data_IF_347635946092
#
_entry.id   IF_347635946092
#
_cell.length_a   1.000
_cell.length_b   1.000
_cell.length_c   1.000
_cell.angle_alpha   90.00
_cell.angle_beta   90.00
_cell.angle_gamma   90.00
#
_symmetry.space_group_name_H-M   'P 1'
#
loop_
_entity.id
_entity.type
_entity.pdbx_description
1 polymer ?
#
# COMPACT_ATOMS: atom_id res chain seq x y z
N UNK A 1 -6.52 2.77 18.76
CA UNK A 1 -4.87 1.96 18.93
C UNK A 1 -4.05 0.86 17.64
N UNK A 2 -3.25 1.08 17.52
CA UNK A 2 -3.11 -0.08 15.87
C UNK A 2 -1.44 -0.39 16.86
N UNK A 3 -0.97 -1.58 15.86
CA UNK A 3 -0.02 -1.72 16.25
C UNK A 3 0.49 -1.09 15.06
N UNK A 4 2.23 -0.57 14.93
CA UNK A 4 2.77 0.21 13.91
C UNK A 4 4.16 -0.59 13.82
N UNK A 5 4.47 -1.71 14.30
CA UNK A 5 5.66 -2.22 13.99
C UNK A 5 6.90 -2.04 15.25
N UNK A 6 7.59 -2.70 15.25
CA UNK A 6 8.82 -2.32 16.28
C UNK A 6 9.87 -0.95 15.58
N UNK A 7 9.13 0.16 15.25
CA UNK A 7 9.60 1.21 14.34
C UNK A 7 11.26 1.46 15.00
N UNK A 8 11.13 1.71 16.50
CA UNK A 8 12.54 1.87 16.39
C UNK A 8 13.71 0.86 16.75
N UNK A 9 13.59 -0.33 16.56
CA UNK A 9 14.04 -2.13 16.96
C UNK A 9 15.05 -1.96 18.14
N UNK A 10 13.95 -1.72 19.46
CA UNK A 10 14.73 -2.14 20.39
C UNK A 10 13.72 -3.75 20.53
N UNK A 11 13.05 -4.38 19.94
CA UNK A 11 12.92 -5.68 20.14
C UNK A 11 11.75 -5.89 20.30
N UNK A 12 10.89 -5.03 20.77
CA UNK A 12 9.25 -4.50 21.13
C UNK A 12 8.49 -3.68 20.05
N UNK A 13 7.28 -4.29 20.04
CA UNK A 13 6.17 -3.65 18.53
C UNK A 13 5.63 -2.09 19.54
N UNK A 14 5.71 -1.55 18.89
CA UNK A 14 4.82 -0.32 18.73
C UNK A 14 3.66 -0.39 18.96
N UNK A 15 3.21 0.95 19.08
CA UNK A 15 1.24 1.16 18.66
C UNK A 15 1.40 2.73 18.13
N UNK A 16 0.32 2.75 17.13
CA UNK A 16 0.05 4.03 16.75
C UNK A 16 -1.20 4.63 17.49
N UNK A 17 -2.02 5.69 17.96
CA UNK A 17 -3.09 6.16 18.62
C UNK A 17 -3.62 7.71 17.55
N UNK A 18 -4.49 8.03 17.20
CA UNK A 18 -5.09 9.23 17.40
C UNK A 18 -5.42 10.04 18.46
N UNK A 19 -5.34 11.37 17.97
CA UNK A 19 -5.67 12.36 19.25
C UNK A 19 -7.75 12.06 18.60
N UNK A 20 -8.06 12.96 20.02
CA UNK A 20 -9.41 12.61 19.76
C UNK A 20 -10.02 13.77 18.61
N UNK A 21 -9.49 14.72 18.11
CA UNK A 21 -10.08 15.85 17.13
C UNK A 21 -9.30 15.00 15.58
N UNK A 22 -8.99 13.33 15.63
CA UNK A 22 -8.25 12.56 14.24
C UNK A 22 -7.59 13.63 13.43
N UNK A 23 -7.22 15.05 13.55
CA UNK A 23 -6.05 15.26 13.04
C UNK A 23 -4.58 16.06 13.84
N UNK A 24 -4.30 14.63 14.26
CA UNK A 24 -2.98 14.28 15.02
C UNK A 24 -3.04 12.82 15.27
N UNK A 25 -1.98 12.17 14.92
CA UNK A 25 -1.54 11.06 15.66
C UNK A 25 -0.62 10.57 15.73
N UNK A 26 -0.15 9.66 16.61
CA UNK A 26 1.07 9.59 17.61
C UNK A 26 1.71 8.24 17.08
N UNK A 27 3.05 7.68 17.24
CA UNK A 27 3.29 6.29 17.49
C UNK A 27 4.56 6.64 19.06
N UNK A 28 3.91 5.38 19.63
CA UNK A 28 4.48 5.08 20.97
C UNK A 28 5.32 4.32 21.05
N UNK A 29 5.74 4.04 22.45
CA UNK A 29 6.65 2.99 22.90
C UNK A 29 5.50 1.93 23.11
N UNK A 30 5.89 0.80 22.63
CA UNK A 30 5.08 -0.69 22.58
C UNK A 30 5.62 -0.72 24.71
N UNK A 31 6.51 -0.81 24.99
CA UNK A 31 7.10 -1.02 26.72
C UNK A 31 6.27 0.25 27.70
N UNK A 32 6.52 1.46 27.37
CA UNK A 32 5.59 2.62 28.58
C UNK A 32 4.92 3.64 27.91
N UNK A 33 4.59 3.49 26.35
CA UNK A 33 3.67 4.52 25.82
C UNK A 33 4.22 5.94 26.24
N UNK A 34 5.41 6.10 25.91
CA UNK A 34 5.95 7.56 25.49
C UNK A 34 5.81 7.85 24.27
N UNK A 35 5.89 9.02 23.88
CA UNK A 35 5.90 9.53 22.33
C UNK A 35 7.11 9.17 21.56
N UNK A 36 7.23 8.54 20.47
CA UNK A 36 8.28 8.44 19.80
C UNK A 36 8.07 9.20 18.60
N UNK A 37 6.65 9.71 17.85
CA UNK A 37 6.43 10.46 16.80
C UNK A 37 5.29 11.21 16.87
N UNK A 38 5.26 11.93 16.11
CA UNK A 38 3.66 12.73 16.18
C UNK A 38 3.76 13.19 14.45
N UNK A 39 2.63 13.11 13.57
CA UNK A 39 2.43 13.84 12.82
C UNK A 39 0.48 14.54 13.08
N UNK A 40 0.68 15.82 12.06
CA UNK A 40 -0.64 16.20 11.70
C UNK A 40 -1.15 15.80 10.55
N UNK A 41 -2.36 15.57 10.01
CA UNK A 41 -3.41 15.37 8.93
C UNK A 41 -2.68 17.16 8.00
N UNK A 42 -2.20 16.35 6.72
CA UNK A 42 -2.03 17.14 5.60
C UNK A 42 -3.06 18.64 5.23
N UNK A 43 -4.56 17.70 5.36
CA UNK A 43 -5.26 19.28 5.28
C UNK A 43 -6.32 18.64 6.73
N UNK A 44 -6.91 19.92 6.72
CA UNK A 44 -7.93 20.07 8.30
C UNK A 44 -8.84 19.21 8.20
N UNK A 45 -9.44 19.17 6.95
CA UNK A 45 -10.41 18.12 5.88
C UNK A 45 -10.35 16.52 5.91
N UNK A 46 -9.26 16.35 6.64
CA UNK A 46 -8.14 14.67 6.28
C UNK A 46 -8.39 14.53 7.92
N UNK A 47 -9.76 14.00 8.37
CA UNK A 47 -9.64 13.04 9.66
C UNK A 47 -9.35 11.94 9.55
N UNK A 48 -7.95 12.14 9.69
CA UNK A 48 -7.16 10.51 9.85
C UNK A 48 -7.99 9.41 10.60
N UNK A 49 -7.72 8.28 10.29
CA UNK A 49 -8.83 6.60 10.59
C UNK A 49 -7.93 5.72 11.47
N UNK A 50 -6.00 5.89 11.40
CA UNK A 50 -5.45 5.25 11.98
C UNK A 50 -3.73 5.58 11.65
N UNK A 51 -3.20 5.09 12.17
CA UNK A 51 -1.42 4.35 11.65
C UNK A 51 -1.75 2.84 11.94
N UNK A 52 -0.94 2.85 10.17
CA UNK A 52 -0.71 0.67 10.68
C UNK A 52 0.79 0.11 10.40
N UNK A 53 0.82 -0.69 10.62
CA UNK A 53 1.97 -1.20 9.88
C UNK A 53 2.47 -1.21 8.87
N UNK A 54 3.57 -0.92 8.13
CA UNK A 54 3.62 -1.43 6.33
C UNK A 54 5.04 -1.90 5.97
N UNK A 55 6.10 -2.74 7.40
CA UNK A 55 6.86 -3.63 6.89
C UNK A 55 8.58 -2.30 6.42
N UNK A 56 9.00 -2.84 5.82
CA UNK A 56 10.50 -2.31 5.69
C UNK A 56 10.41 -2.09 4.16
N UNK A 57 9.68 -1.17 4.28
CA UNK A 57 9.08 -0.78 2.20
C UNK A 57 11.12 -0.47 1.71
N UNK A 58 11.33 0.38 2.69
CA UNK A 58 12.81 0.79 1.65
C UNK A 58 14.10 0.06 1.71
N UNK A 59 13.90 -0.63 2.72
CA UNK A 59 15.09 -1.78 3.17
C UNK A 59 16.18 -1.39 3.61
N UNK A 60 15.72 -0.43 4.39
CA UNK A 60 16.34 -0.13 5.61
C UNK A 60 16.97 -0.51 7.12
N UNK A 61 15.96 -1.68 7.32
CA UNK A 61 16.31 -2.71 8.63
C UNK A 61 15.53 -1.80 9.50
N UNK A 62 14.19 -1.43 8.95
CA UNK A 62 13.57 -1.12 10.02
C UNK A 62 12.38 -0.88 10.04
N UNK A 63 11.21 -1.07 10.82
CA UNK A 63 9.95 -1.18 10.37
C UNK A 63 8.87 -0.15 10.48
N UNK A 64 8.70 0.43 8.71
CA UNK A 64 7.97 1.86 8.47
C UNK A 64 6.01 1.22 8.98
N UNK A 65 5.45 2.63 9.12
CA UNK A 65 3.98 3.01 9.22
C UNK A 65 3.62 3.80 8.44
N UNK A 66 2.25 2.92 8.22
CA UNK A 66 1.57 4.22 7.41
C UNK A 66 0.01 5.18 7.95
N UNK A 67 -0.04 5.95 7.68
CA UNK A 67 -0.80 6.81 8.10
C UNK A 67 -2.37 7.20 6.87
N UNK A 68 -3.21 6.70 7.49
CA UNK A 68 -4.34 7.09 6.57
C UNK A 68 -6.51 7.59 7.18
N UNK A 69 -6.80 7.75 6.31
CA UNK A 69 -8.11 8.67 6.25
C UNK A 69 -8.79 8.76 5.81
N UNK A 70 -10.09 9.69 5.85
CA UNK A 70 -10.97 10.17 4.84
C UNK A 70 -10.52 10.49 3.64
N UNK A 71 -9.26 11.70 2.99
CA UNK A 71 -9.00 11.95 2.49
C UNK A 71 -7.33 11.69 1.89
N UNK A 72 -7.57 11.91 0.48
CA UNK A 72 -5.92 12.14 0.51
C UNK A 72 -4.65 13.00 0.73
N UNK A 73 -3.58 12.88 1.01
CA UNK A 73 -2.65 11.97 0.66
C UNK A 73 -3.03 10.99 1.82
N UNK A 74 -2.64 9.31 1.29
CA UNK A 74 -2.39 8.24 2.60
C UNK A 74 -0.82 8.05 2.44
N UNK A 75 -0.11 7.57 3.76
CA UNK A 75 1.38 8.18 3.31
C UNK A 75 1.76 6.71 4.36
N UNK A 76 3.29 6.85 3.88
CA UNK A 76 4.16 5.80 4.56
C UNK A 76 4.98 6.79 4.89
N UNK A 77 5.65 6.58 6.12
CA UNK A 77 6.68 7.41 6.85
C UNK A 77 8.12 6.20 7.39
N UNK A 78 9.07 6.76 7.34
CA UNK A 78 10.14 5.84 8.08
C UNK A 78 9.97 5.29 9.70
N UNK A 79 10.38 4.28 9.66
CA UNK A 79 10.31 3.76 11.19
C UNK A 79 11.92 4.53 11.88
N UNK A 80 12.81 5.40 10.81
CA UNK A 80 14.08 5.26 11.99
C UNK A 80 13.63 6.94 11.91
N UNK A 81 13.33 8.06 11.21
CA UNK A 81 13.23 8.95 11.48
C UNK A 81 11.91 10.03 11.47
N UNK A 82 10.52 9.16 10.76
CA UNK A 82 9.37 9.76 10.45
C UNK A 82 9.34 10.59 9.38
N UNK A 83 10.57 10.26 8.74
CA UNK A 83 10.23 11.10 7.28
C UNK A 83 9.38 10.33 6.16
N UNK A 84 8.37 11.50 5.28
CA UNK A 84 8.02 10.43 4.65
C UNK A 84 8.59 9.76 3.29
N UNK A 85 8.14 8.48 3.16
CA UNK A 85 8.80 7.89 2.21
C UNK A 85 7.36 7.31 0.82
N UNK A 86 6.19 7.72 1.19
CA UNK A 86 5.51 7.42 0.26
C UNK A 86 4.55 8.08 0.19
N UNK A 87 3.69 8.99 -0.86
CA UNK A 87 2.42 9.56 -0.50
C UNK A 87 1.48 9.02 -1.42
N UNK A 88 0.27 8.87 -1.45
CA UNK A 88 -0.54 8.08 -2.23
C UNK A 88 -1.85 8.48 -2.16
N UNK A 89 -2.74 8.58 -4.00
CA UNK A 89 -3.57 9.60 -3.93
C UNK A 89 -3.35 10.59 -4.64
N UNK A 90 -4.78 11.75 -5.48
CA UNK A 90 -4.31 12.72 -5.40
C UNK A 90 -6.11 13.48 -5.36
N UNK A 91 -6.29 14.60 -5.22
CA UNK A 91 -7.43 15.47 -5.12
C UNK A 91 -8.86 14.59 -5.45
N UNK A 92 -8.66 13.22 -6.57
CA UNK A 92 -9.83 12.88 -7.18
C UNK A 92 -10.00 11.44 -6.19
N UNK A 93 -9.10 10.78 -5.29
CA UNK A 93 -8.58 10.48 -4.50
C UNK A 93 -9.37 9.94 -3.21
N UNK A 94 -10.78 9.74 -3.26
CA UNK A 94 -11.85 9.54 -1.68
C UNK A 94 -11.38 8.79 -0.78
N UNK A 95 -10.70 8.81 0.18
CA UNK A 95 -9.75 8.20 1.37
C UNK A 95 -9.70 6.23 1.35
N UNK A 96 -9.70 6.50 2.23
CA UNK A 96 -9.38 5.05 2.22
C UNK A 96 -10.26 4.58 4.08
N UNK A 97 -10.96 3.73 3.97
CA UNK A 97 -11.81 3.00 5.14
C UNK A 97 -10.35 2.35 5.79
N UNK A 98 -9.38 1.50 5.24
CA UNK A 98 -8.55 0.96 5.82
C UNK A 98 -7.00 0.73 5.23
N UNK A 99 -5.54 0.62 5.48
CA UNK A 99 -4.31 0.16 4.89
C UNK A 99 -3.90 -1.08 5.78
N UNK A 100 -3.42 -1.82 4.67
CA UNK A 100 -2.93 -2.96 4.90
C UNK A 100 -1.46 -3.21 4.40
N UNK A 101 -0.42 -4.15 5.13
CA UNK A 101 0.52 -4.54 4.67
C UNK A 101 0.03 -5.86 3.86
N UNK A 102 0.22 -5.88 2.98
CA UNK A 102 -0.57 -7.39 1.76
C UNK A 102 1.16 -8.27 1.60
N UNK A 103 1.10 -9.70 1.33
CA UNK A 103 2.28 -10.21 0.82
C UNK A 103 2.38 -9.47 -0.49
N UNK A 104 4.01 -10.05 -1.04
CA UNK A 104 4.72 -9.47 -1.92
C UNK A 104 3.44 -10.54 -2.92
N UNK A 105 2.60 -9.70 -4.06
CA UNK A 105 1.53 -9.67 -4.72
C UNK A 105 2.30 -10.17 -5.78
N UNK A 106 3.60 -9.33 -6.43
CA UNK A 106 4.09 -9.17 -7.56
C UNK A 106 5.37 -10.56 -7.92
N UNK A 107 5.70 -10.91 -6.74
CA UNK A 107 6.79 -11.72 -6.82
C UNK A 107 8.00 -10.71 -6.82
N UNK A 108 8.31 -9.47 -6.50
CA UNK A 108 8.98 -8.76 -6.57
C UNK A 108 10.47 -8.70 -5.60
N UNK A 109 9.89 -9.56 -4.71
CA UNK A 109 10.69 -9.50 -3.37
C UNK A 109 10.37 -8.45 -2.09
N UNK A 110 9.78 -7.78 -1.94
CA UNK A 110 8.96 -6.72 -1.58
C UNK A 110 7.12 -6.79 -1.14
N UNK A 111 7.03 -6.90 0.10
CA UNK A 111 5.50 -7.08 0.65
C UNK A 111 4.82 -5.83 0.02
N UNK A 112 3.50 -5.69 -0.32
CA UNK A 112 2.96 -4.61 -0.98
C UNK A 112 1.50 -4.02 0.20
N UNK A 113 1.72 -2.70 -0.41
CA UNK A 113 0.40 -1.83 0.89
C UNK A 113 -1.02 -1.86 -0.45
N UNK A 114 -2.09 -2.69 0.54
CA UNK A 114 -3.39 -2.65 0.07
C UNK A 114 -4.07 -1.34 0.72
N UNK A 115 -4.46 -0.72 0.21
CA UNK A 115 -6.25 0.16 0.30
C UNK A 115 -7.44 -0.01 0.09
N UNK A 116 -8.24 0.29 1.49
CA UNK A 116 -9.61 -0.51 0.76
C UNK A 116 -10.66 1.11 0.53
N UNK A 117 -10.79 1.56 -0.30
CA UNK A 117 -11.39 2.47 -0.89
C UNK A 117 -12.23 2.49 -1.52
N UNK A 118 -13.90 1.70 -1.68
CA UNK A 118 -14.81 1.36 -1.73
C UNK A 118 -14.31 -0.05 -2.96
N UNK A 119 -13.64 -0.31 -3.05
CA UNK A 119 -12.78 -1.00 -3.98
C UNK A 119 -11.36 -1.61 -3.09
N UNK A 120 -10.63 -2.43 -4.08
CA UNK A 120 -9.07 -2.89 -3.61
C UNK A 120 -8.18 -2.22 -4.16
N UNK A 121 -6.88 -1.33 -3.52
CA UNK A 121 -6.10 -0.92 -4.60
C UNK A 121 -4.59 -1.80 -4.11
N UNK A 122 -3.78 -2.19 -4.39
CA UNK A 122 -2.44 -2.34 -4.15
C UNK A 122 -1.24 -1.60 -4.64
N UNK A 123 -0.72 -1.55 -3.60
CA UNK A 123 0.84 -0.25 -4.08
C UNK A 123 1.77 -1.01 -3.65
N UNK A 124 2.96 -1.34 -4.77
CA UNK A 124 3.66 -1.98 -4.96
C UNK A 124 5.21 -1.81 -3.97
N UNK A 125 5.30 -2.74 -2.61
CA UNK A 125 6.28 -2.14 -1.41
C UNK A 125 7.41 -1.52 -1.63
N UNK A 126 7.76 -1.53 -3.06
CA UNK A 126 9.30 -0.80 -3.37
C UNK A 126 8.93 0.77 -3.98
N UNK A 127 7.49 1.11 -3.81
CA UNK A 127 7.17 2.20 -4.20
C UNK A 127 7.65 3.30 -3.62
N UNK A 128 8.37 4.49 -3.56
CA UNK A 128 9.01 5.71 -2.69
C UNK A 128 8.52 6.97 -3.70
N UNK A 129 8.23 7.78 -3.11
CA UNK A 129 7.85 9.35 -3.34
C UNK A 129 6.49 9.51 -3.46
N UNK A 130 5.70 9.58 -4.71
CA UNK A 130 4.11 9.83 -5.42
C UNK A 130 3.60 9.27 -6.12
N UNK A 131 2.93 8.48 -5.56
CA UNK A 131 1.85 8.35 -6.44
C UNK A 131 0.38 8.78 -6.46
N UNK A 132 0.39 9.06 -8.05
CA UNK A 132 -1.38 9.56 -8.58
C UNK A 132 -1.56 8.43 -8.70
N UNK A 133 -3.15 8.19 -7.92
CA UNK A 133 -4.24 7.52 -8.43
C UNK A 133 -4.91 7.75 -9.57
N UNK A 134 -4.80 7.33 -10.64
CA UNK A 134 -6.05 7.01 -12.25
C UNK A 134 -7.15 6.47 -11.89
N UNK A 135 -8.30 6.99 -11.58
CA UNK A 135 -9.20 6.27 -11.37
C UNK A 135 -9.51 5.41 -12.88
N UNK A 136 -9.32 3.84 -12.63
CA UNK A 136 -10.21 3.23 -13.47
C UNK A 136 -9.69 1.62 -12.94
N UNK A 137 -10.26 1.26 -11.76
CA UNK A 137 -11.33 -0.09 -11.61
C UNK A 137 -9.45 -0.52 -10.37
N UNK A 138 -9.37 -0.80 -9.81
CA UNK A 138 -8.15 -2.14 -9.19
C UNK A 138 -7.68 -2.40 -9.78
N UNK A 139 -6.24 -1.37 -9.78
CA UNK A 139 -5.34 -1.69 -10.59
C UNK A 139 -3.94 -1.85 -9.16
N UNK A 140 -3.38 -2.86 -9.33
CA UNK A 140 -2.19 -3.64 -8.70
C UNK A 140 -0.78 -3.06 -9.92
N UNK A 141 -0.28 -2.03 -9.23
CA UNK A 141 1.11 -1.54 -9.45
C UNK A 141 1.82 -2.29 -9.84
N UNK A 142 2.43 -2.35 -10.83
CA UNK A 142 2.95 -3.80 -11.62
C UNK A 142 2.35 -4.51 -12.35
N UNK A 143 0.83 -4.49 -12.40
CA UNK A 143 0.36 -5.68 -12.84
C UNK A 143 -0.44 -4.62 -14.44
N UNK A 144 -0.03 -4.72 -15.31
CA UNK A 144 -1.04 -4.01 -16.69
C UNK A 144 -1.65 -4.72 -17.33
N UNK A 145 -3.24 -4.51 -17.07
CA UNK A 145 -3.86 -5.11 -17.78
C UNK A 145 -3.66 -5.21 -19.49
N UNK A 146 -3.51 -4.35 -19.99
CA UNK A 146 -2.70 -4.54 -21.44
C UNK A 146 -1.73 -5.59 -21.91
N UNK A 147 -1.01 -5.99 -20.49
CA UNK A 147 -0.24 -7.15 -20.95
C UNK A 147 -0.62 -8.53 -20.55
N UNK A 148 -1.50 -8.97 -19.63
CA UNK A 148 -2.61 -9.65 -19.47
C UNK A 148 -3.33 -9.82 -20.98
N UNK A 149 -3.99 -9.05 -21.58
CA UNK A 149 -5.08 -9.29 -22.55
C UNK A 149 -4.09 -9.71 -24.03
N UNK A 150 -2.68 -8.91 -23.68
CA UNK A 150 -1.71 -9.61 -24.95
C UNK A 150 -1.28 -11.01 -24.54
N UNK A 151 -1.35 -11.78 -23.13
CA UNK A 151 -0.74 -12.75 -22.96
C UNK A 151 -2.33 -13.75 -23.79
N UNK A 152 -3.24 -13.51 -23.01
CA UNK A 152 -4.28 -13.80 -23.62
C UNK A 152 -4.57 -14.34 -24.62
N UNK A 153 -4.20 -12.94 -25.52
CA UNK A 153 -4.23 -13.15 -27.16
C UNK A 153 -3.31 -14.32 -27.45
N UNK A 154 -2.06 -13.97 -27.11
CA UNK A 154 -1.07 -14.83 -27.92
C UNK A 154 -1.53 -16.40 -27.40
N UNK A 155 -2.03 -16.99 -26.25
CA UNK A 155 -2.48 -18.41 -25.94
C UNK A 155 -3.73 -18.29 -26.55
N UNK A 156 -4.42 -17.66 -27.09
CA UNK A 156 -5.53 -18.10 -27.85
C UNK A 156 -5.10 -18.48 -29.69
N UNK A 157 -4.63 -17.77 -29.81
CA UNK A 157 -4.11 -18.14 -31.21
C UNK A 157 -3.36 -18.88 -31.45
N UNK A 158 -2.80 -19.31 -30.42
CA UNK A 158 -1.59 -20.81 -30.46
C UNK A 158 -2.75 -21.85 -30.55
N UNK A 159 -3.72 -21.79 -29.36
CA UNK A 159 -4.65 -22.72 -28.96
C UNK A 159 -5.43 -23.19 -30.87
N UNK A 160 -5.73 -21.76 -31.15
CA UNK A 160 -6.93 -21.72 -33.19
C UNK A 160 -5.60 -22.78 -34.09
N UNK A 161 -4.58 -22.26 -34.22
CA UNK A 161 -3.26 -22.67 -35.09
C UNK A 161 -3.31 -24.46 -34.75
N UNK A 162 -2.99 -24.83 -33.49
CA UNK A 162 -2.61 -26.14 -32.95
C UNK A 162 -4.09 -26.98 -33.16
N UNK A 163 -5.31 -26.02 -32.95
CA UNK A 163 -6.85 -26.81 -33.01
C UNK A 163 -6.46 -27.23 -34.99
N UNK A 164 -6.53 -26.11 -35.81
CA UNK A 164 -6.15 -26.30 -37.08
C UNK A 164 -5.15 -27.24 -37.75
N UNK A 165 -4.09 -27.34 -37.20
CA UNK A 165 -3.30 -28.56 -37.33
C UNK A 165 -3.94 -29.64 -37.12
N UNK A 166 -4.57 -29.61 -35.99
CA UNK A 166 -4.83 -31.19 -35.63
C UNK A 166 -6.00 -31.46 -36.64
N UNK A 167 -7.10 -30.60 -37.42
CA UNK A 167 -8.34 -30.83 -37.78
C UNK A 167 -7.52 -31.71 -39.54
N UNK A 168 -6.43 -30.68 -39.70
CA UNK A 168 -5.69 -31.30 -41.02
C UNK A 168 -4.95 -32.50 -41.14
N UNK A 169 -4.61 -33.12 -39.72
CA UNK A 169 -3.59 -34.51 -39.99
C UNK A 169 -5.20 -35.53 -39.97
N UNK A 170 -6.44 -35.20 -39.54
CA UNK A 170 -7.55 -36.30 -39.63
C UNK A 170 -8.54 -36.37 -41.06
N UNK A 171 -7.71 -35.39 -41.76
CA UNK A 171 -8.89 -35.45 -43.55
C UNK A 171 -7.42 -35.98 -43.77
#
# INVERSE_FOLDING_TARGET
VNYCGDVNNDGQGDFGALWPSGLKTGVFYGNNGTLIRNHSAQNLENAMHGITYCGDVNNDGFEDYGIYGDFSPHEVFSGIDGSQLLSIGNNDFHGAEEMYLVEDVNNNGFQDIMLFNGGVTIIDGNTLGHVEWISNGGGISGYSYSWMILIISCVSIIYIINFQKKKRKLK
#
